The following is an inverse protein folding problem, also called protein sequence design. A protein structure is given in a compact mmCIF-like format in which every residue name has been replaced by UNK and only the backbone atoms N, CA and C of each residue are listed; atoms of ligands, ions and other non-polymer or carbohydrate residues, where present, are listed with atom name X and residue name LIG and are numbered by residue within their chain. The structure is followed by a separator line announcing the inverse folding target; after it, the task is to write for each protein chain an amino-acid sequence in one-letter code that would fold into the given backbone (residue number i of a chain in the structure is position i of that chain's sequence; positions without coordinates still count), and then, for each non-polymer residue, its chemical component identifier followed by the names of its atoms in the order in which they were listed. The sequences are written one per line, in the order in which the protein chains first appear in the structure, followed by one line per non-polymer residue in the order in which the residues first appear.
data_IF_584337973924
#
_entry.id   IF_584337973924
#
_cell.length_a   1.000
_cell.length_b   1.000
_cell.length_c   1.000
_cell.angle_alpha   90.00
_cell.angle_beta   90.00
_cell.angle_gamma   90.00
#
_symmetry.space_group_name_H-M   'P 1'
#
loop_
_entity.id
_entity.type
_entity.pdbx_description
1 polymer ?
#
# COMPACT_ATOMS: atom_id res chain seq x y z
N UNK A 1 5.03 46.39 30.17
CA UNK A 1 4.98 46.80 28.79
C UNK A 1 4.41 45.03 28.04
N UNK A 2 3.20 44.76 28.52
CA UNK A 2 2.29 45.28 28.64
C UNK A 2 1.51 44.97 27.24
N UNK A 3 1.25 43.40 26.94
CA UNK A 3 -0.58 43.90 26.52
C UNK A 3 -0.79 42.18 26.37
N UNK A 4 -0.98 41.52 26.68
CA UNK A 4 -1.70 40.36 26.38
C UNK A 4 -3.30 40.34 27.24
N UNK A 5 -3.53 41.36 26.74
CA UNK A 5 -5.29 41.93 27.03
C UNK A 5 -6.28 42.11 25.55
N UNK A 6 -6.54 40.97 24.87
CA UNK A 6 -7.27 41.14 24.23
C UNK A 6 -8.13 39.47 23.61
N UNK A 7 -8.25 38.39 24.50
CA UNK A 7 -9.18 37.51 24.09
C UNK A 7 -10.58 38.39 24.36
N UNK A 8 -10.80 39.14 23.62
CA UNK A 8 -12.52 39.08 23.17
C UNK A 8 -13.06 38.13 22.15
N UNK A 9 -13.29 37.52 22.41
CA UNK A 9 -14.37 36.48 21.93
C UNK A 9 -14.78 37.14 20.38
N UNK A 10 -13.82 37.09 19.05
CA UNK A 10 -14.20 37.36 17.84
C UNK A 10 -14.94 35.97 17.85
N UNK A 11 -16.27 35.95 17.86
CA UNK A 11 -17.13 35.46 17.39
C UNK A 11 -16.84 35.19 16.25
N UNK A 12 -16.23 34.22 15.34
CA UNK A 12 -16.13 34.04 13.82
C UNK A 12 -17.35 34.71 13.12
N UNK A 13 -17.08 35.36 11.62
CA UNK A 13 -18.32 35.94 11.10
C UNK A 13 -19.53 35.02 10.96
N UNK A 14 -18.88 32.98 10.67
CA UNK A 14 -19.48 31.92 10.68
C UNK A 14 -20.31 31.77 11.42
N UNK A 15 -19.85 31.82 13.03
CA UNK A 15 -20.49 31.22 14.16
C UNK A 15 -21.84 32.23 14.14
N UNK A 16 -21.69 33.77 13.67
CA UNK A 16 -22.41 34.52 13.78
C UNK A 16 -23.34 34.65 12.44
N UNK A 17 -22.94 33.94 11.41
CA UNK A 17 -24.53 33.68 10.30
C UNK A 17 -24.90 32.38 10.67
N UNK A 18 -24.09 31.14 11.41
CA UNK A 18 -24.69 29.94 12.09
C UNK A 18 -25.51 30.12 12.65
N UNK A 19 -25.80 31.47 13.39
CA UNK A 19 -26.48 31.77 15.20
C UNK A 19 -27.75 32.66 14.27
N UNK A 20 -27.75 33.40 13.12
CA UNK A 20 -28.70 34.20 12.55
C UNK A 20 -29.19 33.34 12.07
N UNK A 21 -28.90 32.44 11.27
CA UNK A 21 -29.85 31.19 11.12
C UNK A 21 -30.32 30.30 11.10
N UNK A 22 -30.41 30.54 12.19
CA UNK A 22 -30.59 29.27 13.44
C UNK A 22 -32.00 29.96 14.45
N UNK A 23 -31.38 31.44 14.13
CA UNK A 23 -32.87 32.52 14.72
C UNK A 23 -33.75 32.10 13.77
N UNK A 24 -33.45 32.88 12.25
CA UNK A 24 -34.67 32.92 11.29
C UNK A 24 -35.15 31.86 10.82
N UNK A 25 -34.63 30.51 11.12
CA UNK A 25 -35.22 29.72 10.73
C UNK A 25 -36.67 29.22 11.72
N UNK A 26 -37.61 29.51 11.04
CA UNK A 26 -38.96 29.26 11.54
C UNK A 26 -39.66 29.91 12.67
N UNK A 27 -38.63 29.70 14.00
CA UNK A 27 -39.45 30.09 15.30
C UNK A 27 -39.03 31.16 15.59
N UNK A 28 -38.60 32.21 15.16
CA UNK A 28 -39.23 33.75 14.75
C UNK A 28 -40.71 34.24 14.67
N UNK A 29 -40.92 33.09 13.54
CA UNK A 29 -42.27 33.11 12.85
C UNK A 29 -43.47 32.68 13.65
N UNK A 30 -42.75 31.18 14.53
CA UNK A 30 -44.00 31.08 15.23
C UNK A 30 -44.02 31.78 16.82
N UNK A 31 -43.01 32.17 17.10
CA UNK A 31 -42.82 33.28 18.22
C UNK A 31 -44.12 34.58 18.10
N UNK A 32 -43.72 35.23 16.96
CA UNK A 32 -44.61 36.01 16.68
C UNK A 32 -46.19 35.82 16.46
N UNK A 33 -46.28 34.46 15.91
CA UNK A 33 -47.73 34.17 15.61
C UNK A 33 -48.27 34.23 17.14
N UNK A 34 -47.87 33.02 17.94
CA UNK A 34 -48.22 33.19 19.70
C UNK A 34 -48.08 34.23 20.27
N UNK A 35 -47.92 35.32 20.23
CA UNK A 35 -47.54 36.75 20.45
C UNK A 35 -49.13 37.00 20.05
N UNK A 36 -49.30 37.02 18.60
CA UNK A 36 -50.80 37.54 17.60
C UNK A 36 -52.08 36.73 18.41
N UNK A 37 -51.97 35.36 18.27
CA UNK A 37 -52.81 34.69 19.22
C UNK A 37 -53.14 35.39 20.60
N UNK A 38 -51.94 35.37 21.40
CA UNK A 38 -52.59 35.88 22.87
C UNK A 38 -53.07 37.24 22.29
N UNK A 39 -52.44 38.26 21.69
CA UNK A 39 -53.17 39.41 21.47
C UNK A 39 -54.85 39.29 21.01
N UNK A 40 -54.85 38.52 19.96
CA UNK A 40 -56.25 38.28 19.25
C UNK A 40 -57.00 37.93 20.48
N UNK A 41 -56.48 37.14 21.41
CA UNK A 41 -57.44 36.34 22.63
C UNK A 41 -57.54 37.47 23.64
N UNK A 42 -57.16 38.38 23.93
CA UNK A 42 -57.21 39.54 24.85
C UNK A 42 -58.05 40.54 24.46
N UNK A 43 -58.03 40.92 22.88
CA UNK A 43 -59.29 41.90 22.39
C UNK A 43 -60.25 41.38 22.06
N UNK A 44 -60.49 39.75 21.99
CA UNK A 44 -61.82 38.65 21.62
C UNK A 44 -62.56 38.97 23.07
N UNK A 45 -61.81 38.74 24.38
CA UNK A 45 -62.05 38.93 25.83
C UNK A 45 -62.90 39.97 25.93
N UNK A 46 -62.14 41.09 25.57
CA UNK A 46 -62.65 42.86 25.65
C UNK A 46 -64.09 43.09 25.28
N UNK A 47 -64.17 42.19 23.92
CA UNK A 47 -65.38 43.04 22.97
C UNK A 47 -66.45 41.69 23.12
N UNK A 48 -66.39 40.76 24.68
CA UNK A 48 -67.32 39.97 24.53
C UNK A 48 -68.65 40.91 25.70
N UNK A 49 -68.48 42.72 25.58
CA UNK A 49 -69.88 43.47 25.52
C UNK A 49 -70.45 44.31 24.41
N UNK A 50 -70.17 43.88 23.39
CA UNK A 50 -70.40 43.65 21.99
C UNK A 50 -71.15 42.67 21.23
N UNK A 51 -71.81 42.97 19.99
CA UNK A 51 -73.05 42.31 19.12
C UNK A 51 -72.54 41.22 19.09
N UNK A 52 -73.59 40.14 19.37
CA UNK A 52 -72.98 38.66 19.72
C UNK A 52 -72.09 37.66 18.24
N UNK A 53 -72.58 38.05 17.06
CA UNK A 53 -72.24 37.67 15.93
C UNK A 53 -70.73 37.80 15.59
N UNK A 54 -70.25 38.78 15.61
CA UNK A 54 -68.63 39.38 15.90
C UNK A 54 -67.90 38.54 16.54
N UNK A 55 -68.65 38.16 18.03
CA UNK A 55 -67.48 37.38 19.20
C UNK A 55 -67.89 35.89 18.44
N UNK A 56 -68.71 35.73 17.68
CA UNK A 56 -68.42 34.06 17.48
C UNK A 56 -67.41 33.94 15.86
N UNK A 57 -67.29 35.47 15.35
CA UNK A 57 -66.23 34.83 13.91
C UNK A 57 -65.15 35.34 14.83
N UNK A 58 -64.88 36.08 15.81
CA UNK A 58 -63.37 36.12 16.68
C UNK A 58 -63.62 34.99 16.81
N UNK A 59 -63.94 34.03 17.81
CA UNK A 59 -63.78 32.72 18.82
C UNK A 59 -63.71 31.68 17.53
N UNK A 60 -63.94 31.94 16.49
CA UNK A 60 -63.40 30.84 15.49
C UNK A 60 -62.20 30.90 14.80
N UNK A 61 -61.85 32.50 14.26
CA UNK A 61 -60.39 32.58 14.01
C UNK A 61 -59.60 32.45 14.97
N UNK A 62 -59.55 32.61 16.80
CA UNK A 62 -59.08 31.75 17.58
C UNK A 62 -58.57 30.51 17.18
N UNK A 63 -60.09 29.78 16.78
CA UNK A 63 -59.43 28.46 16.84
C UNK A 63 -58.73 28.08 15.52
N UNK A 64 -58.69 28.79 14.63
CA UNK A 64 -58.01 28.76 13.28
C UNK A 64 -56.57 28.48 13.63
N UNK A 65 -56.16 29.86 14.32
CA UNK A 65 -54.59 30.20 14.64
C UNK A 65 -54.26 29.29 15.66
N UNK A 66 -54.91 28.78 16.70
CA UNK A 66 -54.65 27.68 17.40
C UNK A 66 -54.30 26.58 16.86
N UNK A 67 -55.08 25.66 15.79
CA UNK A 67 -54.82 24.71 15.36
C UNK A 67 -53.77 24.65 14.24
N UNK A 68 -53.74 25.93 13.73
CA UNK A 68 -52.79 26.10 12.71
C UNK A 68 -51.00 25.89 13.42
N UNK A 69 -50.98 26.54 14.80
CA UNK A 69 -49.78 26.38 15.62
C UNK A 69 -49.60 25.07 16.32
N UNK A 70 -50.72 24.20 16.76
CA UNK A 70 -50.68 23.00 16.84
C UNK A 70 -49.86 21.74 15.86
N UNK A 71 -50.24 22.73 14.43
CA UNK A 71 -49.43 21.86 13.03
C UNK A 71 -48.36 22.39 13.09
N UNK A 72 -48.02 23.45 13.30
CA UNK A 72 -46.66 24.18 12.70
C UNK A 72 -45.79 23.30 13.99
N UNK A 73 -46.03 23.18 14.94
CA UNK A 73 -45.28 22.79 16.45
C UNK A 73 -44.92 21.20 15.97
N UNK A 74 -46.04 20.35 15.44
CA UNK A 74 -45.97 19.16 15.35
C UNK A 74 -44.91 19.10 14.08
N UNK A 75 -45.02 19.74 12.85
CA UNK A 75 -44.44 19.65 12.14
C UNK A 75 -42.74 19.85 12.00
N UNK A 76 -42.48 20.86 13.25
CA UNK A 76 -41.32 21.06 13.89
C UNK A 76 -40.83 19.97 14.62
N UNK A 77 -41.57 19.54 15.37
CA UNK A 77 -40.89 17.85 16.03
C UNK A 77 -40.65 17.07 15.12
N UNK A 78 -41.79 16.64 13.80
CA UNK A 78 -41.44 15.54 12.80
C UNK A 78 -40.05 16.02 12.35
N UNK A 79 -39.85 17.26 11.97
CA UNK A 79 -38.28 17.30 11.29
C UNK A 79 -37.25 17.26 12.28
N UNK A 80 -36.92 17.48 13.49
CA UNK A 80 -36.16 17.32 14.69
C UNK A 80 -36.13 16.04 14.80
N UNK A 81 -37.19 14.88 14.89
CA UNK A 81 -36.88 13.81 15.08
C UNK A 81 -36.36 13.33 13.39
N UNK A 82 -36.69 13.31 12.11
CA UNK A 82 -36.21 12.94 10.74
C UNK A 82 -34.63 13.58 10.72
N UNK A 83 -34.22 14.76 11.77
CA UNK A 83 -32.63 15.46 11.59
C UNK A 83 -31.78 15.18 12.60
N UNK A 84 -32.61 14.43 13.52
CA UNK A 84 -31.84 13.48 14.02
C UNK A 84 -31.22 12.05 13.66
N UNK A 85 -31.99 11.41 13.02
CA UNK A 85 -32.30 10.04 12.22
C UNK A 85 -30.87 9.95 11.34
N UNK A 86 -31.36 11.42 9.97
CA UNK A 86 -30.27 12.01 9.38
C UNK A 86 -28.68 12.07 9.82
N UNK A 87 -28.62 12.67 11.06
CA UNK A 87 -26.88 12.64 11.57
C UNK A 87 -26.54 11.63 12.17
N UNK A 88 -27.61 10.78 12.76
CA UNK A 88 -27.05 9.66 13.08
C UNK A 88 -26.70 8.62 11.67
N UNK A 89 -27.62 8.54 10.67
CA UNK A 89 -27.31 7.50 9.43
C UNK A 89 -25.54 8.39 8.87
N UNK A 90 -25.47 9.51 8.86
CA UNK A 90 -24.34 10.01 8.61
C UNK A 90 -23.55 9.80 8.95
N UNK A 91 -23.38 9.94 10.50
CA UNK A 91 -21.71 9.36 11.35
C UNK A 91 -21.94 7.55 10.71
N UNK A 92 -22.73 7.24 10.92
CA UNK A 92 -22.77 5.28 10.33
C UNK A 92 -21.65 5.34 9.09
N UNK A 93 -22.62 6.14 7.75
CA UNK A 93 -21.64 5.95 6.41
C UNK A 93 -20.26 6.50 7.02
N UNK A 94 -19.95 7.62 7.74
CA UNK A 94 -18.64 8.35 7.90
C UNK A 94 -17.66 6.94 8.95
N UNK A 95 -18.27 6.33 9.99
CA UNK A 95 -17.12 5.51 10.45
C UNK A 95 -17.16 4.22 9.31
N UNK A 96 -18.13 3.52 8.41
CA UNK A 96 -18.00 2.89 7.18
C UNK A 96 -17.17 3.47 6.49
N UNK A 97 -16.93 4.52 6.01
CA UNK A 97 -15.95 5.43 4.88
C UNK A 97 -14.41 4.95 6.13
N UNK A 98 -14.55 5.14 7.19
CA UNK A 98 -12.99 5.46 7.47
C UNK A 98 -12.60 4.03 8.27
N UNK A 99 -13.82 2.66 7.93
CA UNK A 99 -12.83 2.07 8.50
C UNK A 99 -12.15 1.34 6.86
N UNK A 100 -13.46 1.54 5.63
CA UNK A 100 -12.55 0.81 4.18
C UNK A 100 -11.72 1.79 4.25
N UNK A 101 -11.11 2.72 4.49
CA UNK A 101 -10.11 3.75 4.23
C UNK A 101 -8.61 2.64 4.99
N UNK A 102 -9.15 2.39 5.96
CA UNK A 102 -7.98 1.68 6.96
C UNK A 102 -7.57 0.21 6.17
N UNK A 103 -8.81 -0.44 5.89
CA UNK A 103 -8.79 -1.97 5.21
C UNK A 103 -8.05 -1.24 3.66
N UNK A 104 -8.42 -0.55 2.86
CA UNK A 104 -7.87 -0.42 1.96
C UNK A 104 -6.07 0.08 1.83
N UNK A 105 -5.78 0.47 2.71
CA UNK A 105 -4.49 1.40 3.72
C UNK A 105 -3.64 -0.27 3.94
N UNK A 106 -4.25 -1.12 4.24
CA UNK A 106 -3.83 -2.03 4.81
C UNK A 106 -3.63 -3.38 3.37
N UNK A 107 -4.12 -3.20 2.76
CA UNK A 107 -4.11 -4.02 1.54
C UNK A 107 -3.40 -3.45 0.61
N UNK A 108 -2.85 -2.28 0.82
CA UNK A 108 -2.02 -1.34 -0.21
C UNK A 108 -0.75 -1.97 0.23
N UNK A 109 -0.20 -2.16 1.78
CA UNK A 109 0.98 -2.25 2.54
C UNK A 109 1.16 -4.05 2.11
N UNK A 110 0.17 -5.01 2.22
CA UNK A 110 0.70 -5.85 2.00
C UNK A 110 0.55 -6.48 0.14
N UNK A 111 0.04 -5.67 -0.41
CA UNK A 111 0.20 -5.87 -2.15
C UNK A 111 1.74 -5.31 -2.63
N UNK A 112 2.32 -4.48 -1.31
CA UNK A 112 3.41 -3.46 -2.09
C UNK A 112 4.75 -4.68 -1.76
N UNK A 113 4.08 -5.59 -0.19
CA UNK A 113 5.10 -6.80 0.15
C UNK A 113 5.36 -7.74 -0.55
N UNK A 114 4.01 -8.23 -1.44
CA UNK A 114 3.88 -8.94 -2.41
C UNK A 114 5.00 -8.98 -3.41
N UNK A 115 4.43 -7.76 -4.11
CA UNK A 115 5.39 -6.61 -5.48
C UNK A 115 6.45 -7.40 -5.24
N UNK A 116 7.24 -6.65 -3.88
CA UNK A 116 8.43 -6.58 -3.85
C UNK A 116 9.33 -8.39 -3.62
N UNK A 117 8.58 -9.03 -3.22
CA UNK A 117 8.86 -10.92 -3.23
C UNK A 117 8.81 -10.97 -4.71
N UNK A 118 7.77 -10.51 -5.06
CA UNK A 118 7.95 -11.03 -6.42
C UNK A 118 9.20 -10.30 -7.43
N UNK A 119 9.49 -9.17 -7.44
CA UNK A 119 11.03 -8.61 -7.91
C UNK A 119 11.62 -9.51 -7.39
N UNK A 120 12.16 -10.18 -6.29
CA UNK A 120 13.27 -10.61 -5.86
C UNK A 120 13.21 -12.00 -6.54
N UNK A 121 11.80 -12.34 -6.82
CA UNK A 121 11.87 -13.80 -7.35
C UNK A 121 12.28 -13.77 -8.85
N UNK A 122 11.92 -13.08 -9.62
CA UNK A 122 12.27 -12.83 -10.98
C UNK A 122 13.72 -12.10 -11.39
N UNK A 123 14.24 -11.38 -10.12
CA UNK A 123 15.86 -11.27 -10.33
C UNK A 123 16.99 -12.48 -9.93
N UNK A 124 16.28 -13.17 -9.16
CA UNK A 124 17.42 -14.64 -8.81
C UNK A 124 16.71 -15.44 -9.96
N UNK A 125 15.25 -15.54 -10.51
CA UNK A 125 15.43 -16.50 -12.19
C UNK A 125 16.37 -15.83 -12.91
N UNK A 126 16.24 -14.75 -13.00
CA UNK A 126 17.05 -14.03 -14.22
C UNK A 126 18.55 -14.44 -14.23
N UNK A 127 18.92 -14.37 -13.00
CA UNK A 127 20.17 -14.69 -12.30
C UNK A 127 20.41 -16.17 -13.06
N UNK A 128 19.59 -17.47 -12.37
CA UNK A 128 19.71 -19.09 -12.34
C UNK A 128 20.05 -18.71 -14.06
N UNK A 129 18.93 -17.83 -15.00
CA UNK A 129 19.01 -18.52 -15.99
C UNK A 129 20.40 -17.81 -16.63
N UNK A 130 20.54 -16.88 -16.31
CA UNK A 130 22.20 -16.21 -17.18
C UNK A 130 22.98 -17.79 -16.55
N UNK A 131 23.22 -17.83 -15.30
CA UNK A 131 24.33 -18.52 -14.73
C UNK A 131 24.10 -20.06 -15.85
N UNK A 132 22.70 -20.36 -16.06
CA UNK A 132 22.47 -21.76 -16.64
C UNK A 132 23.33 -21.67 -18.05
N UNK A 133 22.82 -20.64 -18.71
CA UNK A 133 23.24 -20.22 -20.32
C UNK A 133 24.79 -20.34 -20.14
N UNK A 134 25.62 -20.10 -19.08
CA UNK A 134 27.06 -20.35 -19.34
C UNK A 134 27.81 -21.28 -18.93
N UNK A 135 26.67 -22.49 -17.93
CA UNK A 135 26.71 -23.83 -17.60
C UNK A 135 26.61 -24.44 -18.96
N UNK A 136 25.55 -24.48 -19.42
CA UNK A 136 25.05 -24.78 -21.00
C UNK A 136 26.16 -24.67 -22.05
N UNK A 137 26.91 -24.01 -21.91
CA UNK A 137 28.03 -23.29 -22.68
C UNK A 137 29.13 -24.19 -22.73
N UNK A 138 29.60 -25.13 -21.86
CA UNK A 138 30.73 -25.74 -20.56
C UNK A 138 30.23 -27.19 -21.44
N UNK A 139 31.50 -27.52 -21.52
CA UNK A 139 31.52 -29.47 -22.00
C UNK A 139 30.70 -30.13 -20.41
N UNK A 140 30.45 -31.04 -21.10
CA UNK A 140 29.41 -31.83 -19.97
C UNK A 140 30.77 -32.56 -19.24
N UNK A 141 30.24 -32.18 -18.24
CA UNK A 141 31.31 -33.06 -17.03
C UNK A 141 32.06 -34.37 -16.80
N UNK A 142 30.62 -35.19 -17.57
CA UNK A 142 31.04 -36.65 -17.91
C UNK A 142 31.94 -37.19 -19.42
N UNK A 143 31.91 -36.10 -19.94
CA UNK A 143 32.40 -35.92 -21.05
C UNK A 143 34.42 -35.44 -21.21
N UNK A 144 34.07 -34.71 -20.43
CA UNK A 144 35.82 -33.82 -20.21
C UNK A 144 36.49 -34.68 -18.53
N UNK A 145 35.76 -35.69 -18.15
CA UNK A 145 36.34 -36.58 -17.20
C UNK A 145 36.51 -37.64 -17.64
N UNK A 146 35.84 -38.29 -18.88
CA UNK A 146 36.61 -39.20 -19.70
C UNK A 146 37.74 -38.69 -20.60
N UNK A 147 38.06 -38.04 -21.20
CA UNK A 147 38.83 -36.63 -21.65
C UNK A 147 39.83 -36.98 -21.11
N UNK A 148 40.34 -36.28 -20.09
CA UNK A 148 40.98 -36.56 -18.55
C UNK A 148 41.58 -37.84 -18.77
N UNK A 149 40.93 -38.87 -18.26
CA UNK A 149 41.41 -40.50 -17.94
C UNK A 149 42.15 -40.97 -19.42
N UNK A 150 41.55 -40.61 -20.35
CA UNK A 150 41.94 -41.00 -21.89
C UNK A 150 43.56 -40.16 -21.95
N UNK A 151 43.51 -39.13 -21.48
CA UNK A 151 44.94 -38.10 -21.68
C UNK A 151 45.93 -38.35 -20.56
N UNK A 152 45.56 -39.58 -19.41
CA UNK A 152 46.44 -39.91 -18.39
C UNK A 152 47.09 -41.11 -18.78
N UNK A 153 46.30 -41.62 -19.10
CA UNK A 153 46.35 -42.72 -20.00
C UNK A 153 47.60 -42.87 -21.03
N UNK A 154 47.64 -42.11 -22.12
CA UNK A 154 48.31 -41.87 -23.08
C UNK A 154 49.58 -41.25 -21.82
N UNK A 155 49.57 -40.16 -21.12
CA UNK A 155 50.60 -39.67 -20.22
C UNK A 155 51.54 -41.40 -19.65
N UNK A 156 50.68 -41.94 -19.37
CA UNK A 156 51.69 -43.34 -18.37
C UNK A 156 51.95 -44.33 -19.68
N UNK A 157 51.53 -44.15 -20.54
CA UNK A 157 52.21 -45.19 -22.05
C UNK A 157 53.23 -44.17 -22.48
N UNK A 158 53.54 -43.64 -22.77
CA UNK A 158 54.00 -42.73 -23.75
C UNK A 158 55.19 -42.09 -22.05
N UNK A 159 55.38 -42.37 -20.97
CA UNK A 159 56.44 -42.42 -19.72
C UNK A 159 56.99 -43.61 -19.81
N UNK A 160 56.34 -44.67 -20.18
CA UNK A 160 56.88 -46.11 -20.42
C UNK A 160 57.40 -45.88 -21.46
N UNK A 161 57.34 -46.01 -22.56
CA UNK A 161 57.83 -45.62 -23.66
C UNK A 161 59.23 -44.65 -24.26
N UNK A 162 58.91 -43.69 -23.46
CA UNK A 162 60.78 -43.14 -23.15
C UNK A 162 61.54 -43.82 -22.16
N UNK A 163 61.28 -44.15 -20.94
CA UNK A 163 61.80 -44.51 -20.20
C UNK A 163 62.66 -45.92 -20.97
N UNK A 164 61.83 -46.93 -22.06
CA UNK A 164 62.36 -48.44 -22.77
C UNK A 164 63.19 -47.70 -23.85
N UNK A 165 62.94 -46.48 -24.63
CA UNK A 165 64.00 -45.70 -25.39
C UNK A 165 65.08 -45.16 -24.95
N UNK A 166 65.29 -44.75 -23.82
CA UNK A 166 66.18 -44.09 -22.88
C UNK A 166 67.26 -45.18 -22.61
N UNK A 167 66.92 -46.48 -21.96
CA UNK A 167 67.22 -47.28 -21.81
C UNK A 167 68.36 -47.97 -22.77
N UNK A 168 67.60 -48.16 -23.99
CA UNK A 168 67.59 -48.91 -25.32
C UNK A 168 68.81 -47.78 -25.54
N UNK A 169 68.97 -46.41 -25.43
CA UNK A 169 69.93 -45.48 -25.74
C UNK A 169 71.25 -45.69 -25.03
N UNK A 170 70.96 -45.89 -23.67
CA UNK A 170 72.27 -46.19 -23.06
C UNK A 170 72.76 -47.28 -23.38
N UNK A 171 72.13 -48.46 -23.70
CA UNK A 171 72.93 -49.69 -24.01
C UNK A 171 73.52 -49.90 -25.49
N UNK A 172 72.86 -48.76 -25.99
CA UNK A 172 73.80 -48.61 -27.44
C UNK A 172 75.23 -47.35 -27.16
N UNK A 173 74.66 -46.44 -26.50
CA UNK A 173 75.96 -46.16 -26.09
C UNK A 173 76.86 -46.54 -25.29
N UNK A 174 76.94 -47.32 -23.99
CA UNK A 174 77.85 -48.90 -23.76
C UNK A 174 78.56 -49.51 -24.76
N UNK A 175 77.39 -49.71 -25.37
CA UNK A 175 78.05 -50.66 -27.02
C UNK A 175 78.68 -49.87 -27.84
N UNK A 176 79.24 -48.50 -28.22
CA UNK A 176 79.71 -47.83 -28.97
C UNK A 176 80.79 -47.11 -27.82
N UNK A 177 80.58 -47.10 -26.97
CA UNK A 177 82.29 -47.08 -25.93
C UNK A 177 82.85 -48.81 -25.90
N UNK A 178 82.47 -49.15 -25.84
CA UNK A 178 82.97 -51.16 -25.81
C UNK A 178 83.82 -50.93 -27.57
N UNK A 179 82.93 -50.73 -28.39
CA UNK A 179 83.82 -50.53 -29.81
C UNK A 179 84.75 -49.44 -29.71
N UNK A 180 84.74 -48.10 -29.34
CA UNK A 180 85.69 -47.73 -29.17
C UNK A 180 86.88 -47.97 -29.04
N UNK A 181 86.93 -48.33 -27.45
CA UNK A 181 87.96 -48.88 -26.39
C UNK A 181 88.67 -50.45 -27.33
N UNK A 182 87.86 -51.27 -27.89
CA UNK A 182 88.91 -52.06 -29.14
C UNK A 182 88.90 -51.93 -29.60
N UNK A 183 88.66 -50.95 -30.91
CA UNK A 183 89.60 -49.79 -32.00
C UNK A 183 90.78 -49.07 -31.67
N UNK A 184 90.94 -48.66 -30.14
CA UNK A 184 91.90 -48.21 -29.54
C UNK A 184 92.93 -48.79 -29.10
N UNK A 185 92.49 -50.10 -28.79
CA UNK A 185 93.25 -51.47 -28.51
C UNK A 185 94.10 -52.11 -29.55
N UNK A 186 93.21 -52.09 -30.44
CA UNK A 186 93.25 -52.73 -31.77
C UNK A 186 94.58 -51.69 -32.55
N UNK A 187 94.62 -50.47 -32.86
CA UNK A 187 95.53 -49.46 -33.10
C UNK A 187 96.19 -49.47 -32.49
N UNK A 188 96.94 -49.24 -31.24
CA UNK A 188 97.59 -49.54 -30.26
C UNK A 188 98.46 -50.83 -30.24
N UNK A 189 97.73 -52.32 -30.60
CA UNK A 189 98.75 -53.57 -31.25
C UNK A 189 99.57 -53.25 -32.53
N UNK A 190 98.84 -52.65 -33.35
CA UNK A 190 99.44 -52.60 -34.92
C UNK A 190 100.19 -51.34 -34.85
N UNK A 191 100.54 -49.97 -34.19
CA UNK A 191 101.36 -49.42 -34.50
C UNK A 191 102.76 -49.93 -33.53
N UNK A 192 102.97 -50.79 -33.01
CA UNK A 192 104.02 -51.49 -32.00
C UNK A 192 104.68 -52.81 -33.75
#
# INVERSE_FOLDING_TARGET
MSDSEAGASHISDEEVFKRKLMMDGDRIDDDQRIDTLFSSFIQWCDAQGQRGEEVADGYERLLVQLDYLKFSSQKSAERQRASTREIEEMDKILTDMENEVVEVKKNITERHLELEEAKKARLNKMKYDALGRIISSLPDRKNSMKQLERIEGDIKTLKLKKEALQKDADEREKHLRLLLTATHELKYKFRN
#
